data_IF_862871160751
#
_entry.id   IF_862871160751
#
_cell.length_a   1.000
_cell.length_b   1.000
_cell.length_c   1.000
_cell.angle_alpha   90.00
_cell.angle_beta   90.00
_cell.angle_gamma   90.00
#
_symmetry.space_group_name_H-M   'P 1'
#
loop_
_entity.id
_entity.type
_entity.pdbx_description
1 polymer ?
#
# COMPACT_ATOMS: atom_id res chain seq x y z
N UNK A 1 -4.97 18.82 15.96
CA UNK A 1 -3.87 18.64 14.91
C UNK A 1 -4.81 19.00 13.68
N UNK A 2 -4.18 19.19 12.79
CA UNK A 2 -4.50 19.87 11.48
C UNK A 2 -4.90 18.95 10.39
N UNK A 3 -5.50 18.37 10.44
CA UNK A 3 -6.69 18.11 8.90
C UNK A 3 -6.10 17.95 7.40
N UNK A 4 -4.89 17.78 7.30
CA UNK A 4 -4.27 17.57 6.12
C UNK A 4 -3.01 16.47 5.28
N UNK A 5 -3.69 15.23 5.96
CA UNK A 5 -2.81 13.94 5.71
C UNK A 5 -3.53 13.78 4.24
N UNK A 6 -4.54 14.17 4.00
CA UNK A 6 -5.27 13.79 2.60
C UNK A 6 -4.46 14.84 1.28
N UNK A 7 -3.98 14.32 0.69
CA UNK A 7 -2.87 15.08 -0.52
C UNK A 7 -3.10 14.34 -2.26
N UNK A 8 -2.75 15.63 -2.84
CA UNK A 8 -3.38 15.00 -4.48
C UNK A 8 -2.25 14.22 -4.79
N UNK A 9 -2.60 13.64 -5.86
CA UNK A 9 -1.68 12.21 -5.94
C UNK A 9 -0.33 12.76 -6.75
N UNK A 10 0.19 13.91 -6.93
CA UNK A 10 1.12 13.96 -7.35
C UNK A 10 2.33 14.04 -6.08
N UNK A 11 1.23 14.93 -4.91
CA UNK A 11 2.02 15.51 -3.34
C UNK A 11 1.63 13.79 -2.59
N UNK A 12 1.23 12.91 -2.60
CA UNK A 12 1.09 11.68 -2.15
C UNK A 12 2.01 10.74 -2.34
N UNK A 13 2.22 10.87 -3.64
CA UNK A 13 3.17 10.30 -4.35
C UNK A 13 4.77 10.61 -4.34
N UNK A 14 4.77 11.81 -3.93
CA UNK A 14 6.42 12.29 -3.19
C UNK A 14 6.59 12.61 -1.99
N UNK A 15 5.38 12.11 -1.21
CA UNK A 15 5.71 11.74 -0.04
C UNK A 15 5.99 10.40 0.51
N UNK A 16 5.05 9.63 -0.31
CA UNK A 16 5.27 8.28 0.16
C UNK A 16 6.79 7.56 -0.75
N UNK A 17 7.11 8.28 -1.27
CA UNK A 17 8.54 7.77 -2.26
C UNK A 17 8.14 6.57 -3.14
N UNK A 18 6.94 7.37 -3.79
CA UNK A 18 6.33 6.09 -5.08
C UNK A 18 6.31 6.91 -6.16
N UNK A 19 6.05 6.49 -7.48
CA UNK A 19 5.64 6.45 -8.51
C UNK A 19 4.24 7.08 -8.05
N UNK A 20 3.33 7.83 -9.44
CA UNK A 20 1.80 8.67 -9.33
C UNK A 20 1.33 7.23 -9.86
N UNK A 21 1.98 6.30 -11.35
CA UNK A 21 1.02 5.31 -11.41
C UNK A 21 1.01 4.14 -10.49
N UNK A 22 1.87 4.05 -9.91
CA UNK A 22 2.33 3.00 -9.41
C UNK A 22 1.19 2.83 -7.75
N UNK A 23 0.74 4.10 -7.76
CA UNK A 23 0.11 4.86 -6.26
C UNK A 23 -1.12 4.26 -7.14
N UNK A 24 -1.90 4.99 -7.70
CA UNK A 24 -2.99 4.61 -8.86
C UNK A 24 -3.33 2.69 -8.73
N UNK A 25 -2.15 2.06 -9.29
CA UNK A 25 -2.94 0.85 -9.60
C UNK A 25 -2.31 0.30 -8.21
N UNK A 26 -2.37 0.45 -7.08
CA UNK A 26 -2.82 0.11 -5.75
C UNK A 26 -3.78 0.25 -4.92
N UNK A 27 -4.50 1.15 -6.23
CA UNK A 27 -6.26 0.83 -5.49
C UNK A 27 -6.74 -0.43 -5.57
N UNK A 28 -7.97 -0.65 -4.61
CA UNK A 28 -8.47 -1.94 -4.67
C UNK A 28 -9.57 -2.28 -6.48
N UNK A 29 -9.89 -0.98 -6.77
CA UNK A 29 -10.43 -0.99 -7.68
C UNK A 29 -9.66 -1.82 -9.16
N UNK A 30 -8.18 -1.82 -9.06
CA UNK A 30 -7.12 -2.19 -9.86
C UNK A 30 -7.05 -3.21 -9.59
N UNK A 31 -7.06 -4.45 -8.37
CA UNK A 31 -6.79 -5.65 -7.40
C UNK A 31 -5.95 -4.78 -6.51
N UNK A 32 -5.52 -3.74 -6.19
CA UNK A 32 -4.99 -3.21 -4.96
C UNK A 32 -5.35 -3.67 -3.76
N UNK A 33 -4.74 -2.80 -2.70
CA UNK A 33 -5.03 -2.51 -1.30
C UNK A 33 -5.39 -1.86 -0.90
N UNK A 34 -5.44 -0.52 -1.30
CA UNK A 34 -6.01 0.33 -0.80
C UNK A 34 -7.58 0.40 -1.25
N UNK A 35 -8.04 0.98 -0.13
CA UNK A 35 -9.43 0.70 -0.65
C UNK A 35 -10.46 2.22 0.07
N UNK A 36 -11.00 2.35 -1.33
CA UNK A 36 -12.21 3.49 -1.40
C UNK A 36 -12.99 4.36 -0.08
N UNK A 37 -12.45 5.63 0.20
CA UNK A 37 -13.35 6.08 1.26
C UNK A 37 -11.99 6.30 2.74
N UNK A 38 -11.39 4.88 2.35
CA UNK A 38 -10.11 4.69 3.72
C UNK A 38 -8.94 5.42 3.15
N UNK A 39 -8.49 5.07 2.41
CA UNK A 39 -7.08 5.25 1.71
C UNK A 39 -7.04 6.57 0.76
N UNK A 40 -8.11 6.03 -0.29
CA UNK A 40 -7.71 7.40 -0.77
C UNK A 40 -10.02 7.70 -1.23
N UNK A 41 -10.12 9.14 -1.33
CA UNK A 41 -11.37 9.61 -2.30
C UNK A 41 -11.39 10.47 -3.46
N UNK A 42 -12.01 10.22 -3.83
CA UNK A 42 -12.35 11.43 -4.74
C UNK A 42 -12.94 12.71 -4.76
N UNK A 43 -12.62 13.79 -4.66
CA UNK A 43 -12.04 15.17 -4.87
C UNK A 43 -13.60 16.08 -4.80
N UNK A 44 -14.10 15.14 -6.16
CA UNK A 44 -16.08 15.37 -6.72
C UNK A 44 -16.66 14.39 -6.93
N UNK A 45 -17.63 14.39 -7.68
CA UNK A 45 -18.17 13.55 -8.35
C UNK A 45 -18.20 12.82 -9.63
N UNK A 46 -17.29 13.57 -10.61
CA UNK A 46 -16.93 13.74 -11.97
C UNK A 46 -16.27 12.32 -12.08
N UNK A 47 -15.97 11.71 -13.10
CA UNK A 47 -15.23 10.61 -13.82
C UNK A 47 -13.72 10.95 -13.82
N UNK A 48 -13.66 12.34 -13.87
CA UNK A 48 -12.06 13.17 -14.20
C UNK A 48 -11.61 13.54 -12.68
N UNK A 49 -12.40 13.42 -11.29
CA UNK A 49 -12.33 13.75 -10.09
C UNK A 49 -10.70 13.79 -9.76
N UNK A 50 -9.99 14.39 -9.30
CA UNK A 50 -8.84 14.06 -8.85
C UNK A 50 -9.14 13.53 -7.39
N UNK A 51 -7.76 12.47 -7.33
CA UNK A 51 -7.82 11.60 -6.12
C UNK A 51 -7.28 12.22 -4.96
N UNK A 52 -7.77 12.52 -4.24
CA UNK A 52 -7.01 12.66 -2.26
C UNK A 52 -6.42 11.11 -2.02
N UNK A 53 -5.41 11.05 -1.21
CA UNK A 53 -4.81 10.10 -0.83
C UNK A 53 -4.57 10.49 0.15
N UNK A 54 -4.90 9.69 1.61
CA UNK A 54 -4.50 9.76 2.84
C UNK A 54 -3.48 9.27 3.28
N UNK A 55 -2.30 10.15 3.04
CA UNK A 55 -0.86 9.77 3.24
C UNK A 55 -0.47 8.43 4.32
N UNK A 56 -0.59 8.94 5.69
CA UNK A 56 -0.25 8.86 7.10
C UNK A 56 -1.04 7.01 6.87
N UNK A 57 -2.00 6.85 6.72
CA UNK A 57 -2.90 5.71 6.81
C UNK A 57 -2.08 4.76 5.14
N UNK A 58 -1.55 5.10 4.15
CA UNK A 58 -1.31 4.32 3.10
C UNK A 58 0.31 3.98 3.72
N UNK A 59 1.08 4.90 4.52
CA UNK A 59 2.42 4.86 4.52
C UNK A 59 2.25 3.45 6.24
N UNK A 60 1.60 3.46 7.10
CA UNK A 60 1.20 2.36 7.83
C UNK A 60 0.98 1.00 7.26
N UNK A 61 0.49 0.88 6.31
CA UNK A 61 -0.15 0.29 5.21
C UNK A 61 0.91 -0.71 4.43
N UNK A 62 1.54 0.57 4.00
CA UNK A 62 3.24 -0.01 3.03
C UNK A 62 4.16 -0.40 4.22
N UNK A 63 4.06 0.02 5.00
CA UNK A 63 5.40 -0.81 6.34
C UNK A 63 4.14 -2.07 7.09
N UNK A 64 3.26 -2.43 7.13
CA UNK A 64 2.72 -3.11 7.67
C UNK A 64 3.01 -4.88 6.43
N UNK A 65 2.23 -4.14 4.83
CA UNK A 65 2.80 -5.61 3.99
C UNK A 65 4.21 -5.79 3.53
N UNK A 66 5.06 -4.72 3.87
CA UNK A 66 6.21 -5.14 3.82
C UNK A 66 6.58 -6.00 4.64
N UNK A 67 6.35 -5.66 6.11
CA UNK A 67 7.01 -6.32 7.10
C UNK A 67 6.22 -8.10 7.14
N UNK A 68 5.02 -7.76 6.85
CA UNK A 68 4.60 -9.11 6.70
C UNK A 68 5.58 -10.26 5.47
N UNK A 69 5.34 -9.52 4.33
CA UNK A 69 6.05 -10.13 3.08
C UNK A 69 7.82 -10.85 3.61
N UNK A 70 8.31 -10.37 4.40
CA UNK A 70 9.71 -10.24 4.78
C UNK A 70 9.54 -11.47 5.93
N UNK A 71 8.22 -11.60 7.09
CA UNK A 71 8.26 -12.93 8.06
C UNK A 71 7.80 -14.07 7.02
N UNK A 72 6.75 -14.25 6.32
CA UNK A 72 6.99 -15.20 5.07
C UNK A 72 7.75 -15.58 4.59
N UNK A 73 8.53 -14.59 3.75
CA UNK A 73 9.69 -15.08 3.12
C UNK A 73 10.82 -15.84 4.06
N UNK A 74 11.02 -14.96 5.41
CA UNK A 74 11.65 -16.16 6.82
C UNK A 74 11.01 -17.23 7.06
N UNK A 75 9.64 -17.09 7.36
CA UNK A 75 8.99 -19.05 7.01
C UNK A 75 9.32 -19.74 6.40
N UNK A 76 9.20 -19.51 4.94
CA UNK A 76 9.48 -20.26 3.81
C UNK A 76 10.51 -20.88 3.82
N UNK A 77 11.70 -19.50 4.41
CA UNK A 77 13.25 -20.39 4.53
C UNK A 77 13.48 -21.70 5.40
N UNK A 78 12.66 -21.24 6.62
CA UNK A 78 12.92 -22.32 7.87
C UNK A 78 11.74 -23.72 7.52
N UNK A 79 10.76 -23.68 6.65
CA UNK A 79 9.97 -24.63 6.28
C UNK A 79 10.67 -25.56 5.23
N UNK A 80 11.83 -24.85 4.17
CA UNK A 80 12.82 -25.59 3.59
C UNK A 80 14.06 -26.02 4.25
N UNK A 81 14.23 -25.68 5.43
CA UNK A 81 15.40 -26.14 5.88
C UNK A 81 14.74 -27.18 6.89
N UNK A 82 13.68 -27.11 7.34
CA UNK A 82 13.03 -28.40 7.79
C UNK A 82 12.82 -29.91 7.22
N UNK A 83 12.58 -29.37 5.72
CA UNK A 83 11.72 -30.57 4.75
C UNK A 83 13.63 -31.24 4.42
N UNK A 84 14.40 -30.29 4.59
CA UNK A 84 16.04 -30.99 4.18
C UNK A 84 16.29 -31.85 5.36
N UNK A 85 16.52 -31.60 6.40
CA UNK A 85 17.05 -32.55 7.43
C UNK A 85 16.10 -33.59 7.29
N UNK A 86 14.55 -33.57 7.64
CA UNK A 86 13.91 -34.73 7.49
C UNK A 86 13.72 -35.73 6.43
N UNK A 87 14.58 -35.72 5.22
CA UNK A 87 14.67 -36.70 4.33
C UNK A 87 16.56 -36.85 4.14
N UNK A 88 16.90 -36.53 5.38
CA UNK A 88 18.72 -36.99 5.62
C UNK A 88 18.47 -38.19 6.19
#
# INVERSE_FOLDING_TARGET
MTDSSWLETTQAARSLGIAPCTLKRKRDINGGFLEGGKHYRFKTDTANSPVLWDVETIRSMLHERGMKARQEARADQVIRELQREGNA
#
